data_IF_098928483042
#
_entry.id   IF_098928483042
#
_cell.length_a   1.000
_cell.length_b   1.000
_cell.length_c   1.000
_cell.angle_alpha   90.00
_cell.angle_beta   90.00
_cell.angle_gamma   90.00
#
_symmetry.space_group_name_H-M   'P 1'
#
loop_
_entity.id
_entity.type
_entity.pdbx_description
1 polymer ?
#
# COMPACT_ATOMS: atom_id res chain seq x y z
N UNK A 1 -4.75 -5.11 9.90
CA UNK A 1 -5.57 -3.69 9.46
C UNK A 1 -6.94 -4.01 9.92
N UNK A 2 -7.94 -5.45 10.34
CA UNK A 2 -9.06 -5.22 10.27
C UNK A 2 -9.86 -4.82 11.80
N UNK A 3 -8.83 -4.41 12.40
CA UNK A 3 -9.65 -3.30 13.48
C UNK A 3 -9.81 -2.14 13.29
N UNK A 4 -9.17 -1.39 12.76
CA UNK A 4 -9.68 -0.06 12.24
C UNK A 4 -10.72 -0.27 11.23
N UNK A 5 -11.61 0.81 11.67
CA UNK A 5 -12.91 1.00 11.19
C UNK A 5 -12.85 2.10 9.89
N UNK A 6 -11.66 2.53 9.75
CA UNK A 6 -11.51 4.08 8.35
C UNK A 6 -10.95 3.28 7.44
N UNK A 7 -10.75 3.91 6.03
CA UNK A 7 -10.28 3.46 4.83
C UNK A 7 -8.51 2.08 5.76
N UNK A 8 -8.17 1.57 4.74
CA UNK A 8 -6.99 1.09 5.22
C UNK A 8 -6.45 1.19 4.16
N UNK A 9 -5.17 1.56 3.46
CA UNK A 9 -4.58 2.32 3.21
C UNK A 9 -3.06 1.35 2.69
N UNK A 10 -2.41 0.71 1.77
CA UNK A 10 -1.20 0.34 1.60
C UNK A 10 -0.45 0.75 1.40
N UNK A 11 0.95 1.20 1.20
CA UNK A 11 2.12 1.49 0.48
C UNK A 11 3.16 0.32 0.32
N UNK A 12 3.49 -0.44 -0.45
CA UNK A 12 3.99 -1.48 -0.38
C UNK A 12 5.38 -0.97 -1.48
N UNK A 13 6.33 -1.43 -1.11
CA UNK A 13 7.34 -2.02 -1.91
C UNK A 13 7.32 -3.84 -2.21
N UNK A 14 7.29 -3.89 -3.52
CA UNK A 14 6.89 -5.59 -3.59
C UNK A 14 8.52 -5.78 -2.99
N UNK A 15 8.08 -7.07 -2.51
CA UNK A 15 9.19 -8.25 -1.70
C UNK A 15 10.37 -8.44 -2.60
N UNK A 16 11.37 -8.03 -2.08
CA UNK A 16 12.49 -8.67 -2.92
C UNK A 16 13.13 -9.77 -2.23
N UNK A 17 14.23 -10.74 -3.04
CA UNK A 17 14.85 -11.20 -2.74
C UNK A 17 14.09 -13.35 -1.60
N UNK A 18 13.06 -13.16 -2.75
CA UNK A 18 11.94 -14.27 -2.37
C UNK A 18 12.44 -15.69 -3.46
N UNK A 19 13.82 -14.98 -4.50
CA UNK A 19 13.96 -15.99 -5.49
C UNK A 19 12.98 -17.08 -6.12
N UNK A 20 12.84 -18.17 -6.54
CA UNK A 20 12.28 -19.02 -6.71
C UNK A 20 10.57 -18.80 -6.36
N UNK A 21 10.21 -18.75 -5.24
CA UNK A 21 8.98 -18.62 -4.71
C UNK A 21 8.33 -17.04 -5.13
N UNK A 22 8.65 -16.02 -5.14
CA UNK A 22 8.61 -15.12 -5.46
C UNK A 22 7.15 -14.98 -6.16
N UNK A 23 6.63 -15.60 -7.07
CA UNK A 23 5.56 -15.27 -8.28
C UNK A 23 4.51 -15.80 -7.10
N UNK A 24 4.33 -17.00 -6.36
CA UNK A 24 3.88 -17.94 -4.88
C UNK A 24 3.68 -16.67 -3.93
N UNK A 25 4.35 -16.50 -3.65
CA UNK A 25 4.97 -15.21 -1.92
C UNK A 25 3.68 -13.97 -2.54
N UNK A 26 3.77 -13.86 -3.87
CA UNK A 26 3.21 -12.35 -4.14
C UNK A 26 1.89 -12.59 -4.34
N UNK A 27 1.24 -13.71 -4.95
CA UNK A 27 0.11 -14.21 -5.10
C UNK A 27 -0.19 -14.59 -3.65
N UNK A 28 -0.54 -15.23 -2.72
CA UNK A 28 -0.66 -15.43 -1.81
C UNK A 28 -0.42 -13.95 -0.67
N UNK A 29 0.34 -13.16 -1.03
CA UNK A 29 0.15 -11.56 -0.52
C UNK A 29 -1.02 -11.06 -1.09
N UNK A 30 -0.91 -11.03 -2.35
CA UNK A 30 -2.12 -10.33 -2.81
C UNK A 30 -3.47 -10.83 -2.28
N UNK A 31 -3.69 -12.13 -1.95
CA UNK A 31 -4.66 -12.74 -1.34
C UNK A 31 -5.34 -11.91 0.47
N UNK A 32 -4.21 -11.89 0.80
CA UNK A 32 -4.10 -11.16 1.80
C UNK A 32 -4.25 -9.64 2.20
N UNK A 33 -3.98 -8.97 1.22
CA UNK A 33 -4.07 -7.58 1.05
C UNK A 33 -5.88 -7.40 0.36
N UNK A 34 -5.83 -7.94 -0.42
CA UNK A 34 -7.23 -8.38 -0.77
C UNK A 34 -8.64 -8.01 0.04
N UNK A 35 -8.14 -9.26 1.12
CA UNK A 35 -9.42 -10.05 2.35
C UNK A 35 -9.38 -8.38 3.12
N UNK A 36 -8.49 -7.04 3.13
CA UNK A 36 -8.30 -6.33 4.50
C UNK A 36 -8.21 -5.02 4.09
N UNK A 37 -7.38 -4.22 2.94
CA UNK A 37 -6.65 -2.94 2.33
C UNK A 37 -8.61 -3.10 1.12
N UNK A 38 -8.13 -1.50 1.52
CA UNK A 38 -9.83 -0.54 0.62
C UNK A 38 -8.88 -0.25 -0.24
N UNK A 39 -6.80 0.09 -0.26
CA UNK A 39 -6.25 0.97 -0.98
C UNK A 39 -4.73 -0.03 -1.25
N UNK A 40 -4.05 0.23 -2.32
CA UNK A 40 -2.82 -0.84 -2.32
C UNK A 40 -2.30 0.20 -3.45
N UNK A 41 -0.77 1.25 -2.81
CA UNK A 41 -0.18 2.04 -3.40
C UNK A 41 0.73 1.05 -3.79
N UNK A 42 1.77 0.81 -5.01
CA UNK A 42 3.13 0.38 -5.09
C UNK A 42 4.11 1.25 -5.60
N UNK A 43 5.26 0.70 -4.65
CA UNK A 43 6.04 2.20 -4.93
C UNK A 43 7.20 1.51 -6.76
N UNK A 44 6.80 1.01 -6.98
CA UNK A 44 6.99 -0.08 -8.52
C UNK A 44 6.02 -0.95 -8.96
N UNK A 45 6.65 -1.66 -10.48
CA UNK A 45 5.79 -2.83 -10.78
C UNK A 45 6.20 -3.97 -10.71
N UNK A 46 6.83 -4.42 -9.74
CA UNK A 46 7.98 -5.88 -9.70
C UNK A 46 6.43 -6.45 -9.33
N UNK A 47 6.71 -7.73 -9.81
CA UNK A 47 5.63 -8.82 -9.20
C UNK A 47 4.06 -8.09 -9.33
N UNK A 48 3.73 -7.02 -10.20
CA UNK A 48 2.54 -6.30 -10.17
C UNK A 48 1.26 -7.72 -10.26
N UNK A 49 1.82 -8.99 -11.09
CA UNK A 49 0.65 -9.64 -11.92
C UNK A 49 0.79 -10.48 -10.84
N UNK A 50 1.07 -11.38 -10.18
CA UNK A 50 1.08 -11.58 -9.05
C UNK A 50 0.24 -11.66 -7.64
N UNK A 51 0.22 -10.28 -7.32
CA UNK A 51 -0.16 -9.33 -6.70
C UNK A 51 -1.42 -9.05 -7.02
N UNK A 52 -2.21 -8.31 -7.99
CA UNK A 52 -3.10 -8.33 -8.62
C UNK A 52 -3.84 -9.22 -8.35
N UNK A 53 -3.54 -10.30 -8.84
CA UNK A 53 -4.38 -11.72 -9.26
C UNK A 53 -5.00 -12.42 -7.94
N UNK A 54 -3.75 -11.99 -7.11
CA UNK A 54 -4.04 -12.64 -6.03
C UNK A 54 -5.49 -11.83 -4.76
N UNK A 55 -5.52 -10.38 -5.17
CA UNK A 55 -6.17 -9.67 -4.80
C UNK A 55 -7.56 -9.73 -5.64
N UNK A 56 -7.49 -9.91 -6.98
CA UNK A 56 -8.71 -10.23 -7.90
C UNK A 56 -9.23 -11.41 -7.35
N UNK A 57 -8.63 -12.67 -6.96
CA UNK A 57 -9.08 -14.07 -6.33
C UNK A 57 -10.28 -13.94 -5.40
N UNK A 58 -10.01 -12.70 -4.41
CA UNK A 58 -10.82 -12.69 -3.33
C UNK A 58 -12.19 -12.08 -3.99
N UNK A 59 -12.07 -11.59 -4.76
CA UNK A 59 -13.29 -10.61 -5.27
C UNK A 59 -13.69 -9.62 -4.74
N UNK A 60 -11.69 -9.12 -4.10
CA UNK A 60 -11.97 -7.57 -3.46
C UNK A 60 -12.36 -6.44 -4.72
N UNK A 61 -12.44 -5.08 -3.74
CA UNK A 61 -12.66 -4.28 -3.86
C UNK A 61 -11.22 -3.11 -3.76
N UNK A 62 -10.40 -3.49 -3.71
CA UNK A 62 -9.11 -3.07 -3.31
C UNK A 62 -8.72 -2.11 -4.54
N UNK A 63 -8.60 -1.22 -4.73
CA UNK A 63 -7.96 0.06 -5.25
C UNK A 63 -6.48 0.05 -5.50
N UNK A 64 -5.86 -0.51 -6.23
CA UNK A 64 -4.26 -0.91 -6.96
C UNK A 64 -3.55 0.21 -7.82
N UNK A 65 -2.87 0.50 -7.49
CA UNK A 65 -1.98 1.73 -8.88
C UNK A 65 -0.74 2.02 -8.22
N UNK A 66 0.09 1.79 -9.42
CA UNK A 66 1.92 2.20 -9.02
C UNK A 66 1.47 3.58 -9.31
N UNK A 67 1.97 4.60 -8.28
CA UNK A 67 2.13 6.22 -8.23
C UNK A 67 3.78 6.35 -7.73
N UNK A 68 4.17 7.34 -8.06
CA UNK A 68 5.77 7.99 -7.60
C UNK A 68 5.17 8.74 -6.09
N UNK A 69 6.10 8.92 -5.14
CA UNK A 69 6.00 9.47 -4.10
C UNK A 69 5.06 10.54 -3.32
N UNK A 70 5.61 11.64 -4.37
CA UNK A 70 4.82 12.83 -4.41
C UNK A 70 3.21 12.49 -4.28
N UNK A 71 2.85 11.92 -5.23
CA UNK A 71 1.66 11.87 -5.71
C UNK A 71 0.37 10.73 -4.63
N UNK A 72 1.50 9.46 -3.79
CA UNK A 72 1.23 8.87 -2.82
C UNK A 72 1.40 9.78 -1.54
N UNK A 73 1.90 10.63 -1.35
CA UNK A 73 1.82 11.89 0.06
C UNK A 73 0.67 12.96 -0.55
N UNK A 74 0.84 13.37 -1.71
CA UNK A 74 -0.63 14.26 -1.74
C UNK A 74 -2.14 13.28 -1.90
N UNK A 75 -1.89 12.23 -2.15
CA UNK A 75 -3.29 11.46 -1.25
C UNK A 75 -3.78 11.37 -0.65
N UNK A 76 -2.62 10.54 0.37
CA UNK A 76 -2.53 10.61 1.73
C UNK A 76 -3.15 12.13 2.58
N UNK A 77 -2.35 13.50 2.77
CA UNK A 77 -2.72 14.24 3.13
C UNK A 77 -4.22 14.71 3.12
N UNK A 78 -4.90 14.72 2.07
CA UNK A 78 -5.86 15.23 1.37
C UNK A 78 -7.34 13.69 1.51
N UNK A 79 -6.79 12.74 1.63
CA UNK A 79 -8.17 11.59 1.73
C UNK A 79 -8.21 10.97 2.40
N UNK A 80 -7.14 10.99 3.81
CA UNK A 80 -7.42 10.36 5.37
C UNK A 80 -8.10 10.81 6.16
N UNK A 81 -8.41 10.60 7.16
CA UNK A 81 -8.99 11.42 8.48
C UNK A 81 -8.37 10.29 9.37
N UNK A 82 -8.91 10.88 10.80
CA UNK A 82 -8.56 10.09 11.97
C UNK A 82 -8.76 9.24 12.09
N UNK A 83 -9.72 8.26 11.34
CA UNK A 83 -10.55 6.56 11.58
C UNK A 83 -9.19 5.36 10.76
N UNK A 84 -8.91 6.48 9.65
CA UNK A 84 -8.38 5.78 8.93
C UNK A 84 -6.57 5.01 9.40
N UNK A 85 -6.13 4.40 8.92
CA UNK A 85 -5.12 3.64 8.74
C UNK A 85 -3.97 3.06 7.53
N UNK A 86 -3.07 4.05 8.10
CA UNK A 86 -1.55 4.28 6.56
C UNK A 86 -0.80 3.50 7.07
N UNK A 87 -0.57 2.09 6.44
CA UNK A 87 0.68 1.28 6.42
C UNK A 87 2.03 1.37 5.44
N UNK A 88 3.20 1.83 5.68
CA UNK A 88 4.36 1.92 4.54
C UNK A 88 5.46 0.55 4.87
N UNK A 89 5.48 0.15 3.96
CA UNK A 89 6.43 -0.99 4.29
C UNK A 89 7.48 -1.42 3.10
N UNK A 90 8.21 -1.19 3.65
CA UNK A 90 9.55 -1.40 2.53
C UNK A 90 10.08 0.13 2.55
N UNK A 91 11.54 0.00 2.11
CA UNK A 91 12.27 1.05 1.78
C UNK A 91 12.36 2.18 1.02
N UNK A 92 11.41 1.68 -0.18
CA UNK A 92 10.94 2.68 -1.08
C UNK A 92 9.60 3.70 -0.47
N UNK A 93 8.45 3.11 0.24
CA UNK A 93 7.73 3.17 0.98
C UNK A 93 8.01 4.83 1.95
N UNK A 94 9.30 4.36 2.15
CA UNK A 94 9.73 5.74 3.19
C UNK A 94 9.72 6.99 2.45
N UNK A 95 9.87 7.50 1.33
CA UNK A 95 9.83 8.17 0.04
C UNK A 95 8.67 8.78 0.79
N UNK A 96 7.51 8.02 0.24
CA UNK A 96 6.15 9.08 0.66
C UNK A 96 5.69 9.17 2.14
N UNK A 97 6.41 8.70 2.83
CA UNK A 97 6.06 9.04 4.34
C UNK A 97 6.77 10.02 4.51
N UNK A 98 8.20 9.70 3.97
CA UNK A 98 9.28 11.44 4.61
C UNK A 98 7.82 12.64 4.05
N UNK A 99 7.49 12.77 2.70
CA UNK A 99 7.13 14.06 2.68
C UNK A 99 6.03 14.32 3.59
N UNK A 100 4.98 13.67 3.98
CA UNK A 100 3.97 13.81 4.94
C UNK A 100 4.48 13.84 6.03
N UNK A 101 6.12 13.41 6.77
CA UNK A 101 5.93 13.77 8.14
C UNK A 101 7.07 15.22 8.39
N UNK A 102 7.52 15.48 7.07
CA UNK A 102 8.45 16.88 6.91
C UNK A 102 7.87 18.25 6.71
N UNK A 103 6.50 17.99 6.85
CA UNK A 103 5.60 19.44 7.10
C UNK A 103 5.72 19.50 8.72
N UNK A 104 6.20 20.83 8.97
CA UNK A 104 6.41 21.46 10.05
C UNK A 104 4.68 21.65 11.13
N UNK A 105 5.22 21.02 11.84
CA UNK A 105 3.96 21.52 12.95
C UNK A 105 3.88 22.77 13.60
N UNK A 106 3.62 23.65 12.52
CA UNK A 106 3.28 24.96 12.78
C UNK A 106 2.11 24.96 12.65
N UNK A 107 0.95 25.01 13.60
CA UNK A 107 -0.14 25.13 13.52
C UNK A 107 -1.25 24.99 14.91
N UNK A 108 -0.96 24.82 16.42
CA UNK A 108 -1.33 24.78 17.29
C UNK A 108 -0.41 26.09 18.49
#
# INVERSE_FOLDING_TARGET
>A
MKLYKGKRILILEPLTELGKNAYRDHLELGKEIGKVCDYLFLTNDNYYKPLISGIQGEKSLCLVQVLPPVKIAKFIEKNTGLSDVVVFEGREAYNSFSLIASEPVFGL
#
